data_IF_495318466313
#
_entry.id   IF_495318466313
#
_cell.length_a   1.000
_cell.length_b   1.000
_cell.length_c   1.000
_cell.angle_alpha   90.00
_cell.angle_beta   90.00
_cell.angle_gamma   90.00
#
_symmetry.space_group_name_H-M   'P 1'
#
loop_
_entity.id
_entity.type
_entity.pdbx_description
1 polymer ?
#
# COMPACT_ATOMS: atom_id res chain seq x y z
N UNK A 1 5.66 14.17 3.32
CA UNK A 1 4.41 13.62 2.87
C UNK A 1 3.24 14.63 3.05
N UNK A 2 2.66 14.71 2.43
CA UNK A 2 0.97 15.85 2.35
C UNK A 2 0.22 14.87 2.37
N UNK A 3 -0.40 14.80 3.62
CA UNK A 3 -1.69 14.61 4.15
C UNK A 3 -2.87 15.56 4.07
N UNK A 4 -4.30 14.99 3.95
CA UNK A 4 -5.31 16.19 4.69
C UNK A 4 -6.43 15.14 5.34
N UNK A 5 -6.89 15.74 6.56
CA UNK A 5 -7.98 15.28 7.65
C UNK A 5 -9.31 16.08 7.10
N UNK A 6 -10.26 15.18 7.30
CA UNK A 6 -12.07 15.85 6.91
C UNK A 6 -13.02 14.93 7.36
N UNK A 7 -14.02 15.61 7.40
CA UNK A 7 -15.41 15.10 7.95
C UNK A 7 -15.79 14.50 6.93
N UNK A 8 -16.58 13.42 6.90
CA UNK A 8 -17.13 12.63 6.27
C UNK A 8 -18.47 13.56 5.47
N UNK A 9 -18.85 14.55 6.40
CA UNK A 9 -19.94 15.13 5.47
C UNK A 9 -19.53 16.09 4.83
N UNK A 10 -18.30 16.45 5.09
CA UNK A 10 -17.52 17.90 4.13
C UNK A 10 -16.53 17.20 3.22
N UNK A 11 -16.67 15.88 2.92
CA UNK A 11 -15.93 15.22 2.21
C UNK A 11 -15.20 15.51 0.90
N UNK A 12 -13.94 15.82 0.57
CA UNK A 12 -13.69 16.24 -0.92
C UNK A 12 -12.65 14.94 -1.44
N UNK A 13 -12.47 14.72 -2.33
CA UNK A 13 -11.81 13.64 -3.02
C UNK A 13 -10.18 14.46 -3.66
N UNK A 14 -11.02 15.41 -4.33
CA UNK A 14 -10.46 16.05 -5.32
C UNK A 14 -8.59 16.59 -5.15
N UNK A 15 -8.40 16.78 -3.63
CA UNK A 15 -7.15 17.47 -3.14
C UNK A 15 -6.11 15.95 -3.52
N UNK A 16 -6.89 14.38 -3.62
CA UNK A 16 -6.14 13.49 -4.02
C UNK A 16 -6.03 13.04 -5.31
N UNK A 17 -7.00 13.58 -5.98
CA UNK A 17 -7.02 13.22 -7.83
C UNK A 17 -6.52 14.21 -8.10
N UNK A 18 -6.05 15.30 -7.77
CA UNK A 18 -5.41 16.73 -8.61
C UNK A 18 -3.75 16.95 -7.70
N UNK A 19 -3.59 15.41 -7.20
CA UNK A 19 -2.20 15.18 -6.46
C UNK A 19 -1.60 16.16 -5.57
N UNK A 20 -2.64 16.74 -4.68
CA UNK A 20 -2.28 17.84 -3.96
C UNK A 20 -1.77 17.51 -2.67
N UNK A 21 -2.33 16.09 -2.67
CA UNK A 21 -1.66 15.00 -1.35
C UNK A 21 -1.50 13.98 -1.94
N UNK A 22 -0.84 13.13 -0.94
CA UNK A 22 -1.38 11.48 -1.22
C UNK A 22 -1.82 10.58 0.04
N UNK A 23 -1.87 11.16 1.02
CA UNK A 23 -2.94 10.79 1.84
C UNK A 23 -4.08 11.56 2.12
N UNK A 24 -5.38 11.24 2.16
CA UNK A 24 -6.55 11.28 2.71
C UNK A 24 -7.30 10.77 3.86
N UNK A 25 -7.81 11.40 4.80
CA UNK A 25 -8.23 10.67 6.02
C UNK A 25 -9.48 11.31 6.08
N UNK A 26 -10.63 11.08 6.51
CA UNK A 26 -11.72 10.98 6.41
C UNK A 26 -12.58 10.27 7.58
N UNK A 27 -13.03 10.95 8.82
CA UNK A 27 -13.19 10.68 10.19
C UNK A 27 -15.12 10.81 10.04
N UNK A 28 -15.25 10.07 11.06
CA UNK A 28 -16.49 9.71 11.09
C UNK A 28 -17.77 9.22 9.80
N UNK A 29 -16.64 8.29 8.95
CA UNK A 29 -17.03 7.61 7.99
C UNK A 29 -18.47 6.76 8.64
N UNK A 30 -19.49 6.44 8.06
CA UNK A 30 -20.73 5.74 7.66
C UNK A 30 -20.11 4.01 7.89
N UNK A 31 -20.48 3.42 8.48
CA UNK A 31 -20.63 1.96 8.42
C UNK A 31 -20.73 0.96 7.11
N UNK A 32 -20.86 1.59 5.93
CA UNK A 32 -21.20 1.64 4.82
C UNK A 32 -20.65 1.51 3.28
N UNK A 33 -20.57 -0.35 3.02
CA UNK A 33 -20.00 -0.63 1.77
C UNK A 33 -20.37 0.64 0.77
N UNK A 34 -21.78 0.53 0.71
CA UNK A 34 -22.24 1.14 -0.23
C UNK A 34 -21.85 2.78 -0.84
N UNK A 35 -21.79 3.09 0.30
CA UNK A 35 -21.58 4.87 0.38
C UNK A 35 -19.99 5.12 0.13
N UNK A 36 -19.20 3.96 0.73
CA UNK A 36 -17.62 3.96 -0.40
C UNK A 36 -17.71 3.40 -1.60
N UNK A 37 -18.21 3.00 -2.48
CA UNK A 37 -18.70 2.75 -3.28
C UNK A 37 -18.81 4.12 -4.27
N UNK A 38 -19.97 4.61 -4.01
CA UNK A 38 -20.81 5.38 -4.44
C UNK A 38 -19.63 6.97 -4.20
N UNK A 39 -18.82 6.96 -3.06
CA UNK A 39 -18.18 8.34 -3.36
C UNK A 39 -16.63 7.94 -4.12
N UNK A 40 -16.55 6.58 -4.29
CA UNK A 40 -14.78 6.29 -5.29
C UNK A 40 -15.53 6.13 -6.83
N UNK A 41 -16.47 5.73 -7.13
CA UNK A 41 -16.49 5.04 -8.15
C UNK A 41 -16.56 6.04 -9.32
N UNK A 42 -17.41 7.68 -9.24
CA UNK A 42 -17.05 8.35 -10.09
C UNK A 42 -15.56 8.40 -10.58
N UNK A 43 -14.64 8.49 -10.05
CA UNK A 43 -13.14 8.94 -10.15
C UNK A 43 -12.34 7.33 -10.53
N UNK A 44 -12.70 6.42 -9.94
CA UNK A 44 -11.76 5.22 -9.89
C UNK A 44 -12.47 4.07 -10.40
N UNK A 45 -11.69 3.23 -11.00
CA UNK A 45 -12.15 1.66 -11.30
C UNK A 45 -12.04 0.93 -9.84
N UNK A 46 -13.37 0.43 -9.16
CA UNK A 46 -12.21 -0.85 -8.11
C UNK A 46 -11.81 -1.75 -8.68
N UNK A 47 -10.57 -2.29 -8.06
CA UNK A 47 -10.08 -3.34 -8.72
C UNK A 47 -10.78 -4.56 -7.60
N UNK A 48 -10.89 -6.05 -8.37
CA UNK A 48 -11.10 -7.22 -7.58
C UNK A 48 -9.99 -7.37 -6.86
N UNK A 49 -10.46 -7.65 -5.34
CA UNK A 49 -9.14 -8.03 -4.32
C UNK A 49 -9.30 -9.80 -5.09
N UNK A 50 -9.82 -10.67 -4.85
CA UNK A 50 -10.14 -12.21 -5.36
C UNK A 50 -10.66 -11.88 -6.84
N UNK A 51 -10.23 -11.86 -7.70
CA UNK A 51 -10.63 -12.31 -9.09
C UNK A 51 -11.47 -13.83 -9.20
N UNK A 52 -11.14 -15.03 -8.35
CA UNK A 52 -11.88 -15.57 -8.67
C UNK A 52 -13.34 -15.74 -8.10
N UNK A 53 -13.20 -15.11 -6.80
CA UNK A 53 -14.17 -14.92 -6.00
C UNK A 53 -15.65 -13.53 -6.17
N UNK A 54 -14.59 -12.76 -6.73
CA UNK A 54 -15.05 -11.10 -7.51
C UNK A 54 -15.32 -10.33 -6.21
N UNK A 55 -14.72 -10.88 -5.29
CA UNK A 55 -14.37 -10.00 -4.05
C UNK A 55 -14.20 -8.30 -4.10
N UNK A 56 -14.71 -7.59 -4.17
CA UNK A 56 -14.22 -6.07 -4.04
C UNK A 56 -13.33 -5.57 -3.02
N UNK A 57 -13.73 -6.01 -1.10
CA UNK A 57 -13.24 -6.15 -0.53
C UNK A 57 -13.07 -6.92 0.31
N UNK A 58 -11.86 -6.51 0.30
CA UNK A 58 -10.68 -7.79 1.35
C UNK A 58 -10.98 -6.82 3.00
N UNK A 59 -10.80 -7.89 3.74
CA UNK A 59 -10.82 -7.62 5.22
C UNK A 59 -9.83 -8.04 5.70
N UNK A 60 -8.62 -6.97 6.55
CA UNK A 60 -7.98 -6.96 7.21
C UNK A 60 -8.10 -7.28 8.65
N UNK A 61 -7.97 -8.02 9.01
CA UNK A 61 -8.40 -8.57 10.60
C UNK A 61 -7.42 -9.12 11.96
N UNK A 62 -7.37 -9.12 12.98
CA UNK A 62 -6.54 -9.65 13.80
C UNK A 62 -7.03 -11.34 13.79
N UNK A 63 -8.00 -11.73 13.79
CA UNK A 63 -8.72 -12.71 13.37
C UNK A 63 -8.62 -14.00 12.78
N UNK A 64 -7.37 -13.25 11.34
CA UNK A 64 -7.33 -13.80 10.45
C UNK A 64 -5.60 -14.36 10.62
N UNK A 65 -4.90 -13.83 11.71
CA UNK A 65 -3.92 -14.15 12.31
C UNK A 65 -3.96 -16.20 12.74
N UNK A 66 -5.60 -15.84 13.47
CA UNK A 66 -5.22 -17.96 13.68
C UNK A 66 -5.22 -19.00 12.30
N UNK A 67 -5.78 -17.94 11.24
CA UNK A 67 -6.10 -18.76 10.20
C UNK A 67 -4.14 -18.76 9.29
N UNK A 68 -3.17 -18.37 10.24
CA UNK A 68 -2.00 -17.94 9.20
C UNK A 68 -1.63 -17.35 8.15
N UNK A 69 -3.03 -16.25 8.26
CA UNK A 69 -3.08 -15.52 6.97
C UNK A 69 -2.59 -13.79 7.34
N UNK A 70 -0.62 -14.13 7.65
CA UNK A 70 -0.17 -13.13 8.05
C UNK A 70 0.06 -11.81 7.44
N UNK A 71 -0.39 -11.56 6.16
CA UNK A 71 -0.71 -10.20 5.36
C UNK A 71 -2.37 -9.69 6.21
N UNK A 72 -3.14 -9.80 6.37
CA UNK A 72 -4.38 -9.85 6.78
C UNK A 72 -4.78 -9.37 7.72
N UNK A 73 -3.63 -10.33 9.41
CA UNK A 73 -3.23 -10.23 10.53
C UNK A 73 -3.20 -9.24 10.97
N UNK A 74 -2.58 -9.49 12.57
CA UNK A 74 -1.78 -8.26 13.18
C UNK A 74 -0.55 -8.41 13.51
N UNK A 75 0.09 -9.45 12.44
CA UNK A 75 1.82 -9.32 12.59
C UNK A 75 2.16 -7.90 11.73
N UNK A 76 3.13 -7.80 11.65
CA UNK A 76 3.86 -6.64 11.34
C UNK A 76 4.55 -7.15 9.62
N UNK A 77 4.05 -6.04 9.13
CA UNK A 77 4.34 -6.03 7.53
C UNK A 77 5.28 -5.51 7.52
N UNK A 78 6.67 -5.85 6.50
CA UNK A 78 7.49 -4.78 6.21
C UNK A 78 7.12 -3.39 4.85
N UNK A 79 8.24 -2.50 4.93
CA UNK A 79 7.41 -1.76 3.99
C UNK A 79 7.31 -2.12 2.41
N UNK A 80 6.31 -1.76 1.97
CA UNK A 80 5.87 -2.34 0.51
C UNK A 80 4.85 -1.53 0.07
N UNK A 81 4.58 -1.25 -1.29
CA UNK A 81 3.19 -1.05 -2.23
C UNK A 81 3.06 -2.26 -2.49
N UNK A 82 1.28 -1.69 -2.01
CA UNK A 82 0.48 -3.33 -2.70
C UNK A 82 0.05 -3.76 -3.79
N UNK A 83 0.54 -4.70 -4.86
CA UNK A 83 0.67 -5.69 -5.80
C UNK A 83 1.62 -4.73 -6.46
N UNK A 84 2.86 -4.29 -5.89
CA UNK A 84 3.94 -3.87 -6.53
C UNK A 84 4.75 -4.73 -7.35
N UNK A 85 4.71 -5.82 -7.11
CA UNK A 85 4.94 -6.58 -7.66
C UNK A 85 4.47 -7.10 -9.19
N UNK A 86 3.42 -6.40 -9.44
CA UNK A 86 2.45 -6.46 -11.02
C UNK A 86 2.54 -5.62 -12.27
N UNK A 87 2.86 -5.74 -13.42
CA UNK A 87 3.12 -5.30 -13.93
C UNK A 87 2.13 -3.66 -14.38
N UNK A 88 0.94 -3.62 -13.52
CA UNK A 88 0.43 -2.22 -13.06
C UNK A 88 -0.36 -2.58 -11.97
N UNK A 89 0.68 -2.06 -10.76
CA UNK A 89 0.31 -1.71 -9.45
C UNK A 89 -1.12 -1.02 -9.34
N UNK A 90 -1.53 -0.95 -8.58
CA UNK A 90 -2.61 -0.62 -7.82
C UNK A 90 -2.45 1.36 -7.97
N UNK A 91 -3.37 2.46 -8.06
CA UNK A 91 -3.29 3.16 -8.24
C UNK A 91 -3.29 3.86 -6.87
N UNK A 92 -4.65 3.80 -6.38
CA UNK A 92 -4.89 4.12 -5.35
C UNK A 92 -5.13 2.84 -4.57
N UNK A 93 -5.17 2.97 -2.95
CA UNK A 93 -5.80 2.08 -1.81
C UNK A 93 -6.84 2.65 -0.47
N UNK A 94 -7.76 2.22 -0.46
CA UNK A 94 -8.13 2.87 0.47
C UNK A 94 -8.41 1.55 1.75
N UNK A 95 -8.15 1.58 3.03
CA UNK A 95 -8.54 1.60 4.36
C UNK A 95 -9.65 2.44 5.13
N UNK A 96 -10.58 1.35 5.33
CA UNK A 96 -11.80 1.62 6.46
C UNK A 96 -11.41 0.84 7.60
N UNK A 97 -11.62 1.16 8.76
CA UNK A 97 -11.74 0.95 9.96
C UNK A 97 -12.86 0.49 10.78
N UNK A 98 -13.39 -0.52 10.47
CA UNK A 98 -14.50 -1.33 11.13
C UNK A 98 -14.62 -1.16 12.95
N UNK A 99 -13.16 -1.06 13.06
CA UNK A 99 -12.75 -1.52 14.57
C UNK A 99 -11.63 -1.67 14.78
N UNK A 100 -10.77 -0.62 15.88
CA UNK A 100 -9.85 -0.62 16.13
C UNK A 100 -9.71 -0.45 17.83
N UNK A 101 -9.01 -1.25 18.54
CA UNK A 101 -8.79 -1.54 19.88
C UNK A 101 -7.64 -0.37 20.00
N UNK A 102 -7.21 -0.61 21.00
CA UNK A 102 -5.88 0.43 21.65
C UNK A 102 -4.76 -0.17 21.13
N UNK A 103 -4.06 -1.04 20.93
CA UNK A 103 -3.25 -1.54 20.41
C UNK A 103 -3.11 -2.54 18.82
N UNK A 104 -4.26 -1.86 18.35
CA UNK A 104 -4.26 -2.45 17.05
C UNK A 104 -3.27 -2.30 16.40
N UNK A 105 -2.07 -1.90 16.64
CA UNK A 105 -0.86 -1.47 15.28
C UNK A 105 -1.19 0.16 14.49
N UNK A 106 -0.01 0.53 14.32
CA UNK A 106 0.21 1.82 13.46
C UNK A 106 0.07 1.45 12.29
N UNK A 107 -0.32 2.03 11.13
CA UNK A 107 0.29 2.03 9.81
C UNK A 107 1.13 3.43 9.60
N UNK A 108 2.48 2.71 9.15
CA UNK A 108 3.28 4.10 9.03
C UNK A 108 3.40 4.01 7.39
N UNK A 109 3.58 5.38 7.12
CA UNK A 109 3.46 5.94 5.45
C UNK A 109 4.92 6.26 5.30
N UNK A 110 5.56 6.43 4.07
CA UNK A 110 7.01 7.00 3.84
C UNK A 110 6.42 7.92 2.18
N UNK A 111 6.77 8.72 2.26
CA UNK A 111 6.67 10.11 1.13
C UNK A 111 7.58 9.58 0.21
N UNK A 112 7.58 8.83 -0.76
CA UNK A 112 7.95 8.45 -1.75
C UNK A 112 8.65 9.66 -2.73
N UNK A 113 8.10 10.45 -2.73
CA UNK A 113 7.91 11.84 -3.83
C UNK A 113 9.81 12.26 -3.44
N UNK A 114 10.31 12.74 -4.33
CA UNK A 114 11.64 13.63 -4.63
C UNK A 114 11.36 15.28 -4.85
N UNK A 115 11.00 16.02 -3.82
CA UNK A 115 10.24 16.97 -3.23
C UNK A 115 11.25 18.16 -3.55
N UNK A 116 13.09 17.74 -3.12
CA UNK A 116 14.05 18.49 -3.44
C UNK A 116 15.13 18.22 -4.22
N UNK A 117 15.83 18.55 -4.25
CA UNK A 117 17.04 18.00 -5.21
C UNK A 117 17.37 16.63 -4.74
N UNK A 118 17.64 15.81 -5.72
CA UNK A 118 18.32 14.58 -5.41
C UNK A 118 19.90 14.75 -5.32
N UNK A 119 19.65 14.11 -3.97
CA UNK A 119 21.40 14.17 -3.67
C UNK A 119 22.79 13.42 -4.73
N UNK A 120 23.04 14.38 -5.36
CA UNK A 120 24.64 13.47 -6.12
C UNK A 120 24.49 12.14 -5.91
N UNK A 121 25.07 11.53 -4.75
CA UNK A 121 25.00 10.49 -4.89
C UNK A 121 23.91 9.42 -5.31
N UNK A 122 22.58 9.75 -5.48
CA UNK A 122 21.76 9.47 -5.52
C UNK A 122 21.71 9.04 -6.86
N UNK A 123 21.98 10.22 -7.92
CA UNK A 123 21.65 10.34 -9.30
C UNK A 123 22.36 8.95 -9.96
N UNK A 124 23.05 8.69 -9.53
CA UNK A 124 23.76 7.13 -10.12
C UNK A 124 22.57 6.07 -10.19
N UNK A 125 21.39 6.53 -9.66
CA UNK A 125 20.52 5.41 -9.87
C UNK A 125 19.40 5.77 -10.87
N UNK A 126 19.61 6.93 -10.84
CA UNK A 126 18.54 7.56 -12.56
C UNK A 126 17.42 6.45 -13.27
N UNK A 127 18.59 6.08 -13.73
CA UNK A 127 18.29 4.57 -14.91
C UNK A 127 18.33 3.35 -14.30
N UNK A 128 17.65 3.34 -13.17
CA UNK A 128 18.41 1.99 -12.69
C UNK A 128 16.51 0.89 -12.57
N UNK A 129 16.64 -0.44 -12.28
CA UNK A 129 15.70 -1.09 -12.83
C UNK A 129 15.47 -1.92 -11.63
N UNK A 130 14.57 -1.16 -10.85
CA UNK A 130 14.01 -2.55 -9.65
C UNK A 130 13.41 -3.84 -10.23
N UNK A 131 13.96 -5.16 -9.82
CA UNK A 131 14.11 -6.30 -10.53
C UNK A 131 12.87 -6.79 -8.72
N UNK A 132 11.75 -7.67 -9.43
CA UNK A 132 11.29 -8.36 -8.13
C UNK A 132 11.69 -9.87 -8.29
N UNK A 133 11.90 -10.12 -6.91
CA UNK A 133 12.38 -11.42 -6.39
C UNK A 133 11.57 -12.23 -6.17
N UNK A 134 10.64 -12.93 -6.88
CA UNK A 134 9.57 -14.13 -7.27
C UNK A 134 10.07 -15.04 -5.90
N UNK A 135 11.19 -15.16 -5.59
CA UNK A 135 11.12 -16.47 -4.79
C UNK A 135 11.79 -15.72 -3.43
N UNK A 136 12.34 -14.95 -2.80
CA UNK A 136 12.14 -14.21 -1.97
C UNK A 136 10.52 -14.13 -1.29
N UNK A 137 9.91 -13.53 -1.73
CA UNK A 137 8.41 -13.18 -2.02
C UNK A 137 7.55 -14.71 -1.96
N UNK A 138 7.50 -15.82 -2.57
CA UNK A 138 7.20 -16.70 -2.48
C UNK A 138 7.69 -17.80 -1.57
N UNK A 139 8.52 -17.05 -0.57
CA UNK A 139 9.16 -18.18 0.27
C UNK A 139 9.59 -17.18 1.78
N UNK A 140 8.69 -16.07 1.53
CA UNK A 140 8.77 -15.13 2.88
C UNK A 140 7.43 -15.90 4.17
N UNK A 141 7.89 -15.80 5.17
CA UNK A 141 6.67 -15.72 6.01
C UNK A 141 5.64 -14.92 6.11
N UNK A 142 5.49 -14.05 5.43
CA UNK A 142 4.59 -12.73 5.38
C UNK A 142 3.84 -12.77 3.80
N UNK A 143 4.38 -13.37 3.25
CA UNK A 143 4.23 -13.35 1.47
C UNK A 143 3.52 -15.09 0.78
N UNK A 144 4.56 -15.81 1.52
CA UNK A 144 4.48 -17.30 0.97
C UNK A 144 3.19 -18.19 0.97
N UNK A 145 2.34 -17.73 2.32
CA UNK A 145 1.26 -18.50 2.66
C UNK A 145 0.20 -18.70 1.89
N UNK A 146 -0.11 -17.39 0.82
CA UNK A 146 -1.04 -17.28 -0.13
C UNK A 146 -0.71 -18.44 -1.15
N UNK A 147 0.28 -19.41 -1.35
CA UNK A 147 0.33 -19.84 -1.86
C UNK A 147 0.16 -21.73 -1.75
N UNK A 148 -0.79 -22.53 -1.75
CA UNK A 148 -1.14 -23.60 -0.61
C UNK A 148 -0.95 -24.66 -1.16
N UNK A 149 0.06 -24.74 -2.99
CA UNK A 149 0.59 -25.63 -3.93
C UNK A 149 1.62 -24.99 -4.41
N UNK A 150 2.47 -25.98 -4.80
CA UNK A 150 3.30 -25.63 -6.33
C UNK A 150 2.91 -25.01 -7.32
N UNK A 151 1.79 -25.71 -7.95
CA UNK A 151 1.49 -25.31 -9.02
C UNK A 151 0.59 -23.88 -8.83
N UNK A 152 0.20 -23.58 -7.52
CA UNK A 152 -0.20 -21.70 -8.20
C UNK A 152 1.04 -20.96 -7.53
N UNK A 153 2.42 -21.72 -7.29
CA UNK A 153 3.75 -21.06 -7.15
C UNK A 153 4.17 -20.90 -8.40
N UNK A 154 4.08 -21.72 -8.95
CA UNK A 154 4.82 -21.96 -10.90
C UNK A 154 4.06 -20.89 -11.44
N UNK A 155 2.40 -20.93 -11.28
CA UNK A 155 1.70 -20.14 -11.78
C UNK A 155 1.96 -18.61 -11.76
N UNK A 156 2.26 -17.97 -9.63
CA UNK A 156 2.62 -16.42 -9.81
C UNK A 156 3.99 -16.42 -9.98
N UNK A 157 4.98 -17.23 -10.44
CA UNK A 157 6.32 -17.28 -10.96
C UNK A 157 6.35 -16.63 -12.36
N UNK A 158 5.68 -17.44 -13.08
CA UNK A 158 5.26 -17.43 -14.53
C UNK A 158 4.80 -16.04 -14.99
N UNK A 159 3.99 -15.68 -14.32
CA UNK A 159 3.08 -14.53 -14.77
C UNK A 159 3.87 -13.08 -13.63
N UNK A 160 4.62 -13.50 -12.57
CA UNK A 160 5.42 -12.18 -12.22
C UNK A 160 6.86 -12.21 -12.29
N UNK A 161 7.28 -13.23 -12.06
CA UNK A 161 8.89 -13.52 -12.34
C UNK A 161 9.74 -12.57 -12.97
N UNK A 162 9.42 -12.23 -13.72
CA UNK A 162 9.91 -11.11 -14.94
C UNK A 162 9.33 -9.50 -14.68
N UNK A 163 8.43 -9.35 -13.92
CA UNK A 163 8.21 -8.06 -13.78
C UNK A 163 9.26 -7.19 -13.23
N UNK A 164 9.44 -5.81 -13.69
CA UNK A 164 10.25 -4.81 -13.80
C UNK A 164 10.12 -3.54 -13.49
N UNK A 165 10.71 -2.58 -12.88
CA UNK A 165 9.94 -0.88 -12.94
C UNK A 165 11.04 -0.48 -13.05
N UNK A 166 11.31 0.62 -13.16
CA UNK A 166 12.07 1.80 -13.50
C UNK A 166 12.03 2.19 -11.91
N UNK A 167 13.30 2.09 -11.10
CA UNK A 167 13.69 3.07 -9.90
C UNK A 167 12.79 4.29 -9.86
N UNK A 168 13.12 5.27 -10.66
CA UNK A 168 12.25 6.57 -10.63
C UNK A 168 11.01 6.67 -11.58
N UNK A 169 10.25 6.89 -10.80
CA UNK A 169 8.88 6.77 -12.19
C UNK A 169 8.22 8.16 -11.65
N UNK A 170 7.10 9.04 -12.70
CA UNK A 170 6.74 10.28 -12.59
C UNK A 170 4.99 9.85 -12.37
N UNK A 171 4.37 10.73 -11.76
CA UNK A 171 2.84 10.94 -11.81
C UNK A 171 2.85 12.75 -12.21
N UNK A 172 1.42 13.33 -11.93
CA UNK A 172 1.51 14.20 -12.72
C UNK A 172 1.85 15.93 -11.64
N UNK A 173 2.47 15.25 -10.28
CA UNK A 173 2.50 15.65 -8.76
C UNK A 173 4.57 15.74 -8.75
N UNK A 174 5.04 15.39 -9.79
CA UNK A 174 6.50 14.81 -9.93
C UNK A 174 7.32 13.04 -9.76
N UNK A 175 8.26 13.27 -9.61
CA UNK A 175 9.32 12.01 -9.55
C UNK A 175 8.55 11.50 -7.99
N UNK A 176 9.06 10.04 -8.07
CA UNK A 176 8.91 9.15 -7.29
C UNK A 176 9.46 7.97 -7.09
N UNK A 177 9.97 7.47 -5.85
CA UNK A 177 10.74 6.40 -6.11
C UNK A 177 9.96 5.05 -6.19
N UNK A 178 10.32 4.52 -6.80
CA UNK A 178 9.30 3.09 -6.88
C UNK A 178 9.99 1.83 -5.95
N UNK A 179 9.83 1.92 -4.90
CA UNK A 179 10.95 0.48 -4.44
C UNK A 179 10.53 0.11 -3.24
N UNK A 180 10.45 -1.34 -3.29
CA UNK A 180 9.51 -2.50 -2.12
C UNK A 180 10.75 -2.87 -1.32
N UNK A 181 11.18 -2.58 0.06
CA UNK A 181 11.50 -3.27 0.76
C UNK A 181 11.23 -4.83 1.18
N UNK A 182 10.07 -5.08 0.85
CA UNK A 182 9.80 -6.57 1.21
C UNK A 182 10.11 -7.56 0.08
N UNK A 183 10.05 -6.89 -1.12
CA UNK A 183 10.50 -8.05 -2.52
C UNK A 183 11.18 -7.25 -3.54
N UNK A 184 11.75 -6.20 -3.61
CA UNK A 184 12.33 -5.59 -4.69
C UNK A 184 14.03 -6.16 -4.39
N UNK A 185 14.33 -6.39 -5.54
CA UNK A 185 16.14 -6.23 -5.43
C UNK A 185 16.64 -4.99 -6.45
N UNK A 186 17.58 -4.46 -5.76
CA UNK A 186 18.38 -3.09 -6.81
C UNK A 186 19.91 -3.20 -6.44
N UNK A 187 21.02 -2.70 -7.11
CA UNK A 187 22.13 -2.59 -6.54
C UNK A 187 22.25 -1.58 -5.21
N UNK A 188 23.00 -1.86 -4.51
CA UNK A 188 23.04 -1.03 -3.34
C UNK A 188 21.72 -0.23 -2.87
N UNK A 189 21.20 -1.15 -2.00
CA UNK A 189 19.87 -1.23 -2.15
C UNK A 189 19.48 -0.35 -0.58
N UNK A 190 20.39 -0.41 0.20
CA UNK A 190 20.35 -0.10 1.96
C UNK A 190 20.58 1.48 1.26
N UNK A 191 21.23 2.44 0.37
CA UNK A 191 21.23 3.95 -0.13
C UNK A 191 20.13 4.21 -0.28
N UNK A 192 19.41 3.23 -0.93
CA UNK A 192 17.67 3.13 -1.30
C UNK A 192 16.92 3.56 0.07
N UNK A 193 17.34 2.74 0.87
CA UNK A 193 16.64 2.76 1.97
C UNK A 193 17.15 3.76 2.99
N UNK A 194 18.22 4.11 3.37
CA UNK A 194 18.48 5.02 4.42
C UNK A 194 17.53 6.32 3.43
N UNK A 195 17.48 6.63 2.25
CA UNK A 195 17.04 7.87 1.97
C UNK A 195 15.36 7.85 2.12
N UNK A 196 14.60 6.38 1.60
CA UNK A 196 13.16 6.71 1.90
C UNK A 196 12.63 6.10 3.33
N UNK A 197 13.54 5.81 3.95
CA UNK A 197 12.94 5.35 5.03
C UNK A 197 13.57 6.16 6.40
N UNK A 198 14.36 7.72 5.96
CA UNK A 198 14.57 8.47 6.97
C UNK A 198 13.46 8.89 8.21
N UNK A 199 13.42 9.11 8.67
CA UNK A 199 12.36 9.28 10.20
C UNK A 199 11.82 10.33 10.13
N UNK A 200 12.24 11.28 9.14
CA UNK A 200 11.76 12.89 9.10
C UNK A 200 10.87 12.66 7.66
N UNK A 201 10.67 11.70 7.22
CA UNK A 201 10.00 11.09 5.99
C UNK A 201 8.94 10.14 6.23
N UNK A 202 8.49 9.59 7.63
CA UNK A 202 7.83 8.69 8.12
C UNK A 202 6.67 9.54 8.85
N UNK A 203 5.36 9.52 8.02
CA UNK A 203 4.03 9.73 8.92
C UNK A 203 3.80 8.35 9.73
N UNK A 204 3.21 8.65 11.57
CA UNK A 204 2.60 7.55 11.86
C UNK A 204 1.49 7.76 12.09
N UNK A 205 0.14 6.95 11.27
CA UNK A 205 -1.70 7.28 11.21
C UNK A 205 -1.39 6.34 12.46
N UNK A 206 -2.05 6.83 13.57
CA UNK A 206 -3.24 5.68 14.67
C UNK A 206 -4.49 5.67 14.30
N UNK A 207 -4.90 4.59 14.24
CA UNK A 207 -6.14 4.43 13.59
C UNK A 207 -7.18 4.74 15.14
N UNK A 208 -8.33 4.88 14.46
CA UNK A 208 -9.84 5.28 15.46
C UNK A 208 -10.87 4.76 14.88
N UNK A 209 -11.79 3.69 15.51
CA UNK A 209 -13.06 3.41 14.34
C UNK A 209 -13.75 4.73 13.78
N UNK A 210 -14.28 3.85 12.40
CA UNK A 210 -14.78 4.78 11.39
C UNK A 210 -14.34 6.15 11.03
N UNK A 211 -12.69 5.42 11.01
CA UNK A 211 -11.91 6.29 9.56
C UNK A 211 -11.40 5.54 8.34
N UNK A 212 -11.85 6.27 7.47
CA UNK A 212 -11.53 6.22 6.16
C UNK A 212 -10.13 6.94 5.61
N UNK A 213 -8.94 6.00 5.73
CA UNK A 213 -7.59 6.35 4.99
C UNK A 213 -7.75 6.20 3.37
N UNK A 214 -7.72 7.30 2.50
CA UNK A 214 -7.63 6.74 1.06
C UNK A 214 -6.07 7.59 0.59
N UNK A 215 -5.12 6.50 0.20
CA UNK A 215 -3.77 6.98 -0.50
C UNK A 215 -3.06 6.62 -1.44
N UNK A 216 -2.35 7.69 -1.95
CA UNK A 216 -1.60 7.19 -3.65
C UNK A 216 -0.49 6.27 -3.33
N UNK A 217 -0.65 4.55 -3.62
CA UNK A 217 -0.12 3.57 -3.50
C UNK A 217 1.05 3.77 -4.11
N UNK A 218 1.07 4.20 -5.24
CA UNK A 218 2.76 4.21 -5.66
C UNK A 218 3.52 4.80 -5.07
N UNK A 219 2.80 6.51 -4.73
CA UNK A 219 4.09 7.38 -4.62
C UNK A 219 3.82 7.58 -3.11
N UNK A 220 3.75 6.53 -2.39
CA UNK A 220 3.81 5.84 -0.77
C UNK A 220 3.97 4.44 -0.38
N UNK A 221 5.43 4.70 0.21
CA UNK A 221 5.53 3.00 1.25
C UNK A 221 5.10 2.98 1.82
N UNK A 222 4.00 1.69 2.69
CA UNK A 222 3.77 1.58 3.90
C UNK A 222 4.19 0.69 4.60
N UNK A 223 3.82 0.66 6.32
CA UNK A 223 3.66 -0.19 6.79
C UNK A 223 3.54 -0.54 7.88
N UNK A 224 2.88 -1.62 8.46
CA UNK A 224 2.31 -1.96 9.41
C UNK A 224 2.59 -2.83 10.59
N UNK A 225 2.78 -1.78 11.47
CA UNK A 225 3.28 -2.54 12.74
C UNK A 225 2.18 -3.49 13.70
N UNK A 226 3.25 -4.09 14.27
CA UNK A 226 2.85 -5.03 14.31
C UNK A 226 1.69 -4.57 15.81
N UNK A 227 0.24 -5.16 15.85
CA UNK A 227 -0.40 -4.96 16.37
C UNK A 227 -1.32 -5.82 17.54
N UNK A 228 -2.11 -5.52 18.96
CA UNK A 228 -2.74 -6.74 19.73
C UNK A 228 -3.62 -7.13 18.79
N UNK A 229 -4.81 -6.76 19.66
CA UNK A 229 -6.17 -7.51 19.50
C UNK A 229 -6.80 -6.78 18.65
N UNK A 230 -8.53 -7.11 18.16
CA UNK A 230 -9.26 -5.85 17.96
C UNK A 230 -9.10 -4.65 16.82
N UNK A 231 -8.93 -5.45 15.53
CA UNK A 231 -8.05 -4.39 14.28
C UNK A 231 -9.64 -5.34 13.52
N UNK A 232 -9.95 -4.68 12.76
CA UNK A 232 -10.69 -4.63 11.58
C UNK A 232 -11.16 -3.58 10.73
N UNK A 233 -10.04 -4.26 9.93
CA UNK A 233 -10.43 -2.84 8.36
C UNK A 233 -10.91 -4.00 6.91
N UNK A 234 -11.53 -2.92 6.26
CA UNK A 234 -11.57 -3.02 5.11
C UNK A 234 -11.00 -2.25 3.84
N UNK A 235 -10.20 -2.97 2.75
CA UNK A 235 -9.37 -2.69 1.63
C UNK A 235 -10.25 -2.92 0.65
N UNK A 236 -10.10 -1.72 -0.01
CA UNK A 236 -10.02 -1.73 -1.63
C UNK A 236 -9.22 -1.03 -2.55
N UNK A 237 -8.77 -1.70 -3.19
CA UNK A 237 -7.86 -1.35 -4.44
C UNK A 237 -8.52 -0.68 -5.32
N UNK A 238 -7.94 0.21 -5.92
CA UNK A 238 -8.43 1.37 -6.95
C UNK A 238 -7.27 1.69 -8.40
N UNK A 239 -7.94 1.65 -9.35
CA UNK A 239 -7.13 2.14 -10.61
C UNK A 239 -8.10 3.10 -11.17
N UNK A 240 -7.25 4.49 -11.33
CA UNK A 240 -7.66 5.88 -12.08
C UNK A 240 -8.45 5.44 -13.32
N UNK A 241 -9.28 6.08 -13.70
CA UNK A 241 -9.94 5.49 -14.84
C UNK A 241 -9.51 6.70 -16.32
#
# INVERSE_FOLDING_TARGET
>A
MKYIRQEWKTRNIIPLIDNEVDVLIIENTPCSQIEMFNFLTPYYEVAPQDPLDQMWVSVVSDKRSEQKDNLKGNTELEWHIDKGYATRPFDMVLLYSVLVGQDSGDTLFVDNRITDLIPDYFKKFQDEIVKFDVNRFLHSDQYGYHFRNEIERRWFRRKYGTVNHKLFQQDKRGDYIFYCEAYNIIPDADVVKEFLYHPNRIYRHKWKTGELLLYNNKATNHKREKGGVERHLWKLALYEK
#
